data_IF_476423141404
#
_entry.id   IF_476423141404
#
_cell.length_a   1.000
_cell.length_b   1.000
_cell.length_c   1.000
_cell.angle_alpha   90.00
_cell.angle_beta   90.00
_cell.angle_gamma   90.00
#
_symmetry.space_group_name_H-M   'P 1'
#
loop_
_entity.id
_entity.type
_entity.pdbx_description
1 polymer ?
#
# COMPACT_ATOMS: atom_id res chain seq x y z
N UNK A 1 -19.54 -0.11 -6.36
CA UNK A 1 -17.47 0.16 -5.73
C UNK A 1 -17.36 -1.10 -4.42
N UNK A 2 -16.80 -1.96 -4.62
CA UNK A 2 -16.59 -2.99 -3.11
C UNK A 2 -15.50 -3.83 -3.67
N UNK A 3 -14.18 -3.49 -3.50
CA UNK A 3 -13.05 -3.85 -3.50
C UNK A 3 -13.12 -5.04 -2.98
N UNK A 4 -13.35 -6.44 -3.16
CA UNK A 4 -13.27 -7.76 -2.61
C UNK A 4 -11.89 -8.35 -3.14
N UNK A 5 -11.14 -8.06 -2.13
CA UNK A 5 -9.44 -8.52 -2.84
C UNK A 5 -9.73 -9.55 -2.17
N UNK A 6 -10.17 -10.40 -2.49
CA UNK A 6 -9.82 -11.68 -2.69
C UNK A 6 -8.40 -12.52 -3.61
N UNK A 7 -7.45 -12.28 -2.91
CA UNK A 7 -5.70 -12.56 -3.56
C UNK A 7 -5.39 -13.64 -2.54
N UNK A 8 -4.40 -14.39 -3.51
CA UNK A 8 -4.17 -15.52 -2.89
C UNK A 8 -2.93 -15.33 -1.78
N UNK A 9 -3.97 -14.97 -0.52
CA UNK A 9 -3.70 -14.98 0.49
C UNK A 9 -3.43 -16.01 1.76
N UNK A 10 -3.49 -17.53 0.97
CA UNK A 10 -4.02 -18.80 2.01
C UNK A 10 -2.02 -19.08 2.71
N UNK A 11 -2.20 -18.23 3.84
CA UNK A 11 -1.22 -18.78 4.49
C UNK A 11 0.08 -17.95 5.23
N UNK A 12 0.38 -16.66 4.11
CA UNK A 12 1.24 -15.77 4.38
C UNK A 12 0.86 -14.41 5.41
N UNK A 13 -0.45 -14.21 5.70
CA UNK A 13 -0.65 -12.76 6.38
C UNK A 13 -2.00 -13.28 7.55
N UNK A 14 -1.64 -13.67 8.75
CA UNK A 14 -2.46 -13.90 10.10
C UNK A 14 -3.16 -13.08 10.33
N UNK A 15 -2.49 -11.67 10.08
CA UNK A 15 -3.89 -10.58 10.68
C UNK A 15 -4.16 -9.73 9.06
N UNK A 16 -5.56 -9.56 9.63
CA UNK A 16 -6.11 -8.03 8.82
C UNK A 16 -6.71 -7.53 9.49
N UNK A 17 -7.02 -6.23 9.24
CA UNK A 17 -7.84 -5.14 10.01
C UNK A 17 -8.28 -4.41 9.08
N UNK A 18 -9.31 -4.11 9.52
CA UNK A 18 -10.66 -3.87 8.62
C UNK A 18 -11.11 -2.40 9.24
N UNK A 19 -11.06 -2.29 10.48
CA UNK A 19 -11.76 -1.25 11.89
C UNK A 19 -11.28 -0.54 12.34
N UNK A 20 -9.42 -0.11 12.04
CA UNK A 20 -8.82 1.03 13.07
C UNK A 20 -9.32 1.83 13.07
N UNK A 21 -8.99 2.34 13.71
CA UNK A 21 -9.24 4.25 14.36
C UNK A 21 -9.27 5.34 12.94
N UNK A 22 -9.97 5.65 12.48
CA UNK A 22 -9.55 6.65 11.69
C UNK A 22 -9.09 8.11 11.66
N UNK A 23 -9.44 8.34 13.38
CA UNK A 23 -9.02 9.68 13.83
C UNK A 23 -7.31 9.01 14.87
N UNK A 24 -6.29 9.39 13.90
CA UNK A 24 -5.02 8.99 14.53
C UNK A 24 -4.23 10.27 15.34
N UNK A 25 -2.71 9.85 16.31
CA UNK A 25 -2.03 11.29 16.50
C UNK A 25 -1.49 11.31 15.32
N UNK A 26 -1.33 12.67 15.29
CA UNK A 26 -0.09 13.29 14.03
C UNK A 26 0.95 12.56 14.01
N UNK A 27 1.55 12.22 15.61
CA UNK A 27 2.88 11.28 15.36
C UNK A 27 2.90 10.05 14.64
N UNK A 28 1.67 9.13 14.80
CA UNK A 28 1.33 7.76 13.88
C UNK A 28 1.25 7.68 12.22
N UNK A 29 0.61 9.60 12.05
CA UNK A 29 0.51 9.82 10.27
C UNK A 29 1.54 10.52 9.90
N UNK A 30 2.64 11.45 10.85
CA UNK A 30 3.89 11.39 9.65
C UNK A 30 5.51 11.03 10.51
N UNK A 31 5.06 10.96 11.84
CA UNK A 31 6.51 11.19 12.70
C UNK A 31 7.20 9.48 12.41
N UNK A 32 6.14 8.56 13.04
CA UNK A 32 6.31 7.03 12.86
C UNK A 32 6.64 6.80 11.49
N UNK A 33 6.37 7.22 10.51
CA UNK A 33 6.40 7.13 9.23
C UNK A 33 7.78 7.74 8.80
N UNK A 34 8.60 8.59 9.64
CA UNK A 34 9.71 9.15 9.31
C UNK A 34 9.10 10.46 7.52
N UNK A 35 8.04 10.94 7.79
CA UNK A 35 7.82 11.64 6.68
C UNK A 35 8.66 13.47 7.41
N UNK A 36 9.41 14.01 6.64
CA UNK A 36 10.04 15.54 7.27
C UNK A 36 8.95 16.00 8.14
N UNK A 37 9.28 17.44 8.91
CA UNK A 37 8.53 18.26 9.31
C UNK A 37 7.88 19.35 8.60
N UNK A 38 8.89 19.64 7.35
CA UNK A 38 8.53 20.30 6.55
C UNK A 38 7.93 19.82 5.55
N UNK A 39 7.64 18.76 5.45
CA UNK A 39 6.57 17.81 4.39
C UNK A 39 5.93 18.52 3.63
N UNK A 40 5.42 18.68 3.05
CA UNK A 40 3.99 19.41 1.79
C UNK A 40 2.67 18.11 2.54
N UNK A 41 2.58 17.53 2.98
CA UNK A 41 1.83 16.59 3.61
C UNK A 41 1.26 16.98 4.56
N UNK A 42 2.14 17.79 5.63
CA UNK A 42 1.83 17.70 6.76
C UNK A 42 0.82 19.76 6.97
N UNK A 43 0.87 19.97 5.37
CA UNK A 43 -0.03 21.21 5.47
C UNK A 43 -1.31 21.30 5.61
N UNK A 44 -2.21 22.36 6.41
CA UNK A 44 -3.38 22.27 6.57
C UNK A 44 -4.30 21.97 5.34
N UNK A 45 -3.37 22.27 3.92
CA UNK A 45 -4.55 22.48 2.68
C UNK A 45 -4.32 20.86 1.82
N UNK A 46 -3.64 20.16 2.85
CA UNK A 46 -3.92 18.67 2.44
C UNK A 46 -4.40 17.61 3.62
N UNK A 47 -4.10 18.19 4.48
CA UNK A 47 -4.54 17.60 5.51
C UNK A 47 -5.34 17.96 6.63
N UNK A 48 -6.70 16.46 6.64
CA UNK A 48 -7.76 16.94 7.77
C UNK A 48 -7.15 16.84 9.52
N UNK A 49 -7.11 18.37 9.80
CA UNK A 49 -6.57 18.27 11.37
C UNK A 49 -8.05 18.35 12.29
N UNK A 50 -7.77 17.22 13.87
CA UNK A 50 -9.34 17.67 14.29
C UNK A 50 -8.65 18.12 15.27
N UNK A 51 -7.53 18.54 15.73
CA UNK A 51 -7.31 19.38 17.17
C UNK A 51 -5.85 19.34 16.93
N UNK A 52 -4.80 19.85 17.80
CA UNK A 52 -3.23 19.92 17.59
C UNK A 52 -2.34 18.63 17.80
N UNK A 53 -3.42 17.66 18.35
CA UNK A 53 -2.87 16.63 18.24
C UNK A 53 -3.10 15.71 17.43
N UNK A 54 -3.87 15.47 16.52
CA UNK A 54 -4.86 14.82 15.68
C UNK A 54 -5.22 15.02 14.30
N UNK A 55 -5.12 14.04 13.44
CA UNK A 55 -5.88 13.80 12.13
C UNK A 55 -6.40 12.81 11.93
N UNK A 56 -6.95 13.09 10.80
CA UNK A 56 -7.50 12.02 10.16
C UNK A 56 -6.74 11.32 8.97
N UNK A 57 -6.33 10.12 8.94
CA UNK A 57 -5.26 9.37 8.66
C UNK A 57 -5.11 9.87 7.42
N UNK A 58 -4.09 10.09 6.91
CA UNK A 58 -3.52 10.47 5.42
C UNK A 58 -3.09 9.11 4.51
N UNK A 59 -3.19 8.17 5.17
CA UNK A 59 -2.57 6.68 4.65
C UNK A 59 -2.94 5.56 5.61
N UNK A 60 -3.10 4.09 5.35
CA UNK A 60 -2.87 3.20 6.58
C UNK A 60 -1.88 2.69 7.17
N UNK A 61 -0.75 3.75 6.53
CA UNK A 61 0.45 3.41 6.83
C UNK A 61 0.91 3.56 8.39
N UNK A 62 -0.14 4.82 9.13
CA UNK A 62 -0.49 5.57 10.20
C UNK A 62 -0.20 4.33 11.15
N UNK A 63 -1.05 3.22 10.75
CA UNK A 63 -1.23 2.12 11.66
C UNK A 63 0.28 1.40 11.76
N UNK A 64 1.16 0.97 11.26
CA UNK A 64 1.98 0.62 10.82
C UNK A 64 3.32 0.33 11.57
N UNK A 65 3.85 1.30 12.79
CA UNK A 65 4.70 1.56 13.80
C UNK A 65 3.76 0.87 14.85
N UNK A 66 2.48 0.88 15.29
CA UNK A 66 1.81 0.50 16.24
C UNK A 66 1.75 -1.22 16.21
N UNK A 67 1.49 -1.29 14.84
CA UNK A 67 1.42 -3.01 14.51
C UNK A 67 2.41 -3.83 15.05
N UNK A 68 3.63 -3.24 14.23
CA UNK A 68 5.43 -3.62 14.33
C UNK A 68 5.88 -3.45 16.12
N UNK A 69 5.23 -2.59 16.70
CA UNK A 69 5.42 -2.56 17.79
C UNK A 69 4.88 -3.89 19.22
N UNK A 70 3.52 -4.29 18.58
CA UNK A 70 3.13 -5.45 18.92
C UNK A 70 3.77 -6.81 18.40
N UNK A 71 4.57 -6.50 17.59
CA UNK A 71 5.25 -8.13 17.37
C UNK A 71 4.58 -8.70 15.65
N UNK A 72 3.51 -7.77 15.38
CA UNK A 72 2.78 -8.40 14.34
C UNK A 72 4.10 -8.38 13.56
N UNK A 73 4.77 -9.37 12.74
CA UNK A 73 5.63 -9.32 11.61
C UNK A 73 4.66 -9.61 10.26
N UNK A 74 3.69 -10.16 9.74
CA UNK A 74 2.72 -10.18 9.00
C UNK A 74 1.27 -9.77 8.82
N UNK A 75 1.03 -8.70 8.51
CA UNK A 75 -0.13 -7.89 8.50
C UNK A 75 -0.77 -7.37 6.82
N UNK A 76 -2.32 -7.00 6.98
CA UNK A 76 -2.84 -6.33 6.24
C UNK A 76 -3.38 -5.62 6.70
N UNK A 77 -3.24 -4.24 6.35
CA UNK A 77 -4.39 -3.02 7.12
C UNK A 77 -5.18 -2.46 5.28
N UNK A 78 -6.71 -2.84 5.88
CA UNK A 78 -7.42 -1.87 4.78
C UNK A 78 -8.32 -0.42 5.58
N UNK A 79 -8.48 0.28 4.95
CA UNK A 79 -9.61 1.49 5.42
C UNK A 79 -9.73 2.71 4.70
N UNK A 80 -10.53 3.77 5.02
CA UNK A 80 -10.33 4.65 4.59
C UNK A 80 -9.48 5.69 4.82
N UNK A 81 -9.29 6.31 3.80
CA UNK A 81 -7.83 7.66 4.05
C UNK A 81 -9.00 8.84 3.43
N UNK A 82 -8.11 9.90 4.01
CA UNK A 82 -8.29 11.19 3.82
C UNK A 82 -7.76 12.13 3.71
N UNK A 83 -7.86 13.05 2.64
CA UNK A 83 -6.93 14.10 2.24
C UNK A 83 -7.55 15.13 1.50
N UNK A 84 -7.36 16.12 1.82
CA UNK A 84 -7.51 17.34 1.17
C UNK A 84 -7.24 17.77 0.02
N UNK A 85 -8.06 17.66 -0.97
CA UNK A 85 -7.59 17.58 -2.87
C UNK A 85 -8.78 18.00 -3.37
N UNK A 86 -8.20 18.72 -4.28
CA UNK A 86 -9.45 19.22 -5.42
C UNK A 86 -10.46 18.20 -6.03
N UNK A 87 -11.61 18.83 -6.22
CA UNK A 87 -13.24 17.74 -6.10
C UNK A 87 -13.08 17.73 -7.87
N UNK A 88 -12.78 16.46 -8.32
CA UNK A 88 -12.87 16.04 -9.82
C UNK A 88 -12.93 14.81 -9.88
N UNK A 89 -12.74 14.28 -11.20
CA UNK A 89 -13.04 12.70 -11.66
C UNK A 89 -11.92 11.83 -11.13
N UNK A 90 -11.04 11.92 -10.37
CA UNK A 90 -9.65 11.61 -10.40
C UNK A 90 -9.35 11.94 -8.74
N UNK A 91 -9.91 12.74 -8.26
CA UNK A 91 -9.72 12.86 -6.56
C UNK A 91 -10.91 12.69 -6.43
N UNK A 92 -10.90 12.60 -4.89
CA UNK A 92 -12.08 12.34 -3.83
C UNK A 92 -11.63 12.72 -2.53
N UNK A 93 -12.27 13.17 -1.69
CA UNK A 93 -11.43 13.60 -0.13
C UNK A 93 -11.90 12.38 0.85
N UNK A 94 -12.28 11.34 0.06
CA UNK A 94 -12.08 10.32 1.02
C UNK A 94 -11.96 8.75 0.24
N UNK A 95 -11.24 8.35 0.61
CA UNK A 95 -10.80 7.11 -0.56
C UNK A 95 -10.72 5.87 -0.13
N UNK A 96 -10.27 4.41 -0.25
CA UNK A 96 -9.78 3.18 0.40
C UNK A 96 -8.69 2.98 0.07
N UNK A 97 -7.77 2.52 0.97
CA UNK A 97 -6.04 1.74 0.81
C UNK A 97 -6.25 0.49 1.71
N UNK A 98 -5.64 -0.10 1.16
CA UNK A 98 -5.03 -1.72 1.66
C UNK A 98 -3.57 -1.45 1.72
N UNK A 99 -3.15 -1.94 2.66
CA UNK A 99 -1.06 -1.98 2.55
C UNK A 99 -1.03 -3.46 3.87
N UNK A 100 0.22 -3.89 3.19
CA UNK A 100 0.89 -5.20 3.40
C UNK A 100 2.09 -5.15 4.20
N UNK A 101 2.41 -5.23 5.12
CA UNK A 101 3.58 -5.40 6.05
C UNK A 101 4.32 -6.91 6.06
N UNK A 102 5.48 -7.04 6.02
CA UNK A 102 5.80 -8.18 5.77
C UNK A 102 7.24 -8.46 6.34
N UNK A 103 7.72 -8.77 7.24
CA UNK A 103 8.96 -8.95 8.24
C UNK A 103 9.75 -10.16 7.81
N UNK A 104 10.94 -10.41 7.18
CA UNK A 104 11.77 -11.24 7.06
C UNK A 104 12.58 -11.71 8.17
N UNK A 105 13.05 -13.02 8.47
CA UNK A 105 14.09 -12.65 9.57
C UNK A 105 15.90 -13.73 8.83
N UNK A 106 16.94 -13.71 8.94
CA UNK A 106 17.71 -14.54 8.47
C UNK A 106 17.78 -15.80 7.61
N UNK A 107 16.96 -16.29 8.68
CA UNK A 107 16.65 -17.79 8.07
C UNK A 107 15.87 -18.13 6.94
N UNK A 108 15.05 -17.16 6.47
CA UNK A 108 13.95 -17.16 5.72
C UNK A 108 14.77 -16.27 4.27
N UNK A 109 16.13 -15.92 4.09
CA UNK A 109 16.60 -15.35 2.92
C UNK A 109 18.11 -16.29 2.91
N UNK A 110 18.62 -16.45 3.98
CA UNK A 110 20.39 -16.61 3.86
C UNK A 110 20.58 -17.74 2.91
N UNK A 111 19.43 -19.14 2.68
CA UNK A 111 19.43 -19.82 1.93
C UNK A 111 19.11 -19.49 0.25
N UNK A 112 18.88 -18.14 0.17
CA UNK A 112 18.94 -18.09 -1.59
C UNK A 112 20.05 -17.19 -1.86
N UNK A 113 21.16 -16.97 -0.95
CA UNK A 113 22.36 -16.14 -1.63
C UNK A 113 22.20 -15.15 -1.69
N UNK A 114 20.75 -13.98 -1.70
CA UNK A 114 20.52 -12.42 -1.29
C UNK A 114 20.81 -12.15 -0.13
N UNK A 115 21.36 -10.55 -0.55
CA UNK A 115 21.33 -10.10 1.20
C UNK A 115 19.48 -9.57 1.19
N UNK A 116 19.01 -9.96 2.51
CA UNK A 116 18.30 -9.60 3.14
C UNK A 116 17.20 -8.65 2.24
N UNK A 117 18.24 -7.41 1.86
CA UNK A 117 17.21 -6.20 1.24
C UNK A 117 16.96 -6.32 -0.01
N UNK A 118 17.80 -7.07 -0.76
CA UNK A 118 17.34 -7.93 -2.31
C UNK A 118 16.17 -9.01 -2.09
N UNK A 119 16.33 -9.79 -1.20
CA UNK A 119 15.38 -10.99 -1.44
C UNK A 119 13.73 -10.28 -1.08
N UNK A 120 14.04 -9.39 -0.01
CA UNK A 120 12.45 -8.43 0.36
C UNK A 120 12.09 -8.21 -0.53
N UNK A 121 13.04 -7.33 -1.27
CA UNK A 121 11.91 -6.44 -2.59
C UNK A 121 11.79 -7.57 -3.70
N UNK A 122 12.44 -8.72 -4.13
CA UNK A 122 11.98 -9.91 -4.94
C UNK A 122 10.86 -10.60 -4.46
N UNK A 123 10.61 -10.82 -2.92
CA UNK A 123 9.29 -11.23 -3.02
C UNK A 123 8.21 -10.12 -2.76
N UNK A 124 8.20 -8.90 -2.54
CA UNK A 124 7.52 -7.97 -3.31
C UNK A 124 7.04 -7.70 -4.19
N UNK A 125 8.12 -7.54 -5.12
CA UNK A 125 7.41 -7.29 -6.53
C UNK A 125 6.99 -8.85 -6.92
N UNK A 126 7.14 -10.23 -6.94
CA UNK A 126 7.09 -11.25 -7.18
C UNK A 126 5.12 -11.37 -6.41
N UNK A 127 4.89 -11.03 -5.18
CA UNK A 127 3.42 -11.03 -4.70
C UNK A 127 2.73 -9.93 -5.63
N UNK A 128 3.23 -8.37 -5.83
CA UNK A 128 2.34 -8.02 -6.26
C UNK A 128 2.22 -8.24 -7.65
N UNK A 129 2.81 -8.68 -8.64
CA UNK A 129 2.73 -9.26 -9.70
C UNK A 129 1.91 -9.97 -9.74
N UNK A 130 1.94 -11.10 -9.02
CA UNK A 130 0.82 -12.62 -8.96
C UNK A 130 -0.60 -11.74 -8.72
N UNK A 131 -0.85 -10.72 -7.53
CA UNK A 131 -1.79 -10.10 -7.32
C UNK A 131 -2.37 -9.12 -8.20
N UNK A 132 -1.51 -8.91 -9.45
CA UNK A 132 -2.24 -8.24 -10.62
C UNK A 132 -3.03 -9.07 -11.35
N UNK A 133 -1.63 -10.12 -11.89
CA UNK A 133 -2.19 -11.13 -12.18
C UNK A 133 -3.63 -11.88 -11.92
N UNK A 134 -3.49 -12.39 -10.40
CA UNK A 134 -5.23 -12.65 -10.29
C UNK A 134 -6.39 -11.59 -10.22
N UNK A 135 -5.92 -10.31 -9.97
CA UNK A 135 -6.95 -9.52 -9.60
C UNK A 135 -7.82 -9.60 -11.64
N UNK A 136 -6.53 -9.33 -12.92
CA UNK A 136 -7.16 -8.37 -13.59
C UNK A 136 -6.82 -9.83 -15.18
N UNK A 137 -5.57 -10.56 -14.83
CA UNK A 137 -5.64 -11.56 -15.56
C UNK A 137 -6.53 -12.42 -16.05
N UNK A 138 -7.57 -12.42 -15.46
CA UNK A 138 -8.61 -13.28 -16.44
C UNK A 138 -9.66 -12.61 -15.83
N UNK A 139 -10.27 -11.39 -15.47
CA UNK A 139 -11.06 -10.40 -15.75
C UNK A 139 -12.32 -10.47 -16.67
N UNK A 140 -11.83 -10.88 -17.58
CA UNK A 140 -12.99 -10.97 -18.79
C UNK A 140 -12.65 -12.34 -20.04
N UNK A 141 -13.04 -13.36 -19.83
CA UNK A 141 -13.52 -14.13 -21.12
C UNK A 141 -12.75 -14.31 -22.36
N UNK A 142 -11.48 -14.17 -22.53
CA UNK A 142 -10.38 -13.72 -23.19
C UNK A 142 -8.97 -13.12 -22.78
N UNK A 143 -8.21 -13.74 -23.30
CA UNK A 143 -6.84 -13.21 -22.89
C UNK A 143 -6.14 -12.01 -22.72
N UNK A 144 -6.45 -11.52 -21.30
CA UNK A 144 -5.97 -10.43 -21.11
C UNK A 144 -4.43 -10.26 -20.77
N UNK A 145 -3.84 -9.71 -21.70
CA UNK A 145 -2.16 -9.34 -21.10
C UNK A 145 -2.32 -8.32 -20.26
N UNK A 146 -1.70 -8.48 -18.54
CA UNK A 146 -1.22 -7.38 -17.93
C UNK A 146 -0.16 -6.76 -18.28
N UNK A 147 0.31 -5.53 -18.46
CA UNK A 147 1.83 -5.42 -19.04
C UNK A 147 1.98 -4.41 -17.26
N UNK A 148 3.19 -5.05 -16.98
CA UNK A 148 3.44 -4.43 -15.47
C UNK A 148 5.36 -3.72 -15.78
N UNK A 149 5.02 -2.67 -14.84
CA UNK A 149 6.30 -1.65 -15.20
C UNK A 149 6.77 -1.35 -13.65
N UNK A 150 7.83 -1.78 -13.27
CA UNK A 150 8.29 -1.38 -11.74
C UNK A 150 9.03 -0.10 -12.07
N UNK A 151 9.25 1.10 -11.61
CA UNK A 151 9.55 2.10 -11.44
C UNK A 151 10.05 3.28 -9.97
N UNK A 152 11.19 2.98 -10.02
CA UNK A 152 12.32 3.63 -8.98
C UNK A 152 11.12 4.93 -8.50
N UNK A 153 10.99 4.35 -7.30
CA UNK A 153 10.21 6.14 -6.76
C UNK A 153 11.03 6.37 -5.08
N UNK A 154 11.02 7.03 -4.41
CA UNK A 154 10.86 7.38 -2.97
C UNK A 154 9.66 7.59 -1.98
N UNK A 155 9.99 6.86 -1.12
CA UNK A 155 8.57 7.08 0.04
C UNK A 155 9.60 7.39 1.56
N UNK A 156 9.81 7.69 2.48
CA UNK A 156 10.20 8.36 3.21
C UNK A 156 10.42 7.44 4.77
N UNK A 157 9.93 6.12 4.53
CA UNK A 157 9.30 5.20 5.50
C UNK A 157 10.15 3.91 4.62
N UNK A 158 10.42 4.00 3.52
CA UNK A 158 11.17 2.71 2.76
C UNK A 158 12.13 3.01 1.96
N UNK A 159 13.30 2.17 1.91
CA UNK A 159 14.11 2.12 1.13
C UNK A 159 15.11 0.79 0.45
N UNK A 160 15.02 0.30 -0.74
CA UNK A 160 14.50 0.73 -1.87
C UNK A 160 12.88 1.18 -1.95
N UNK A 161 12.35 1.69 -2.90
CA UNK A 161 10.83 2.20 -3.30
C UNK A 161 10.58 2.02 -4.29
N UNK A 162 9.49 1.62 -4.41
CA UNK A 162 8.97 0.88 -6.27
C UNK A 162 8.09 1.72 -6.39
N UNK A 163 6.98 2.09 -7.53
CA UNK A 163 5.65 2.19 -7.76
C UNK A 163 5.49 1.00 -8.91
N UNK A 164 4.37 0.33 -8.76
CA UNK A 164 4.09 -0.44 -9.40
C UNK A 164 3.22 0.12 -10.82
N UNK A 165 3.51 0.09 -11.81
CA UNK A 165 2.28 0.70 -13.19
C UNK A 165 1.90 -0.76 -13.40
N UNK A 166 0.60 -0.89 -14.31
CA UNK A 166 0.05 -1.81 -14.84
C UNK A 166 -0.78 -1.27 -16.16
N UNK A 167 -0.83 -1.58 -17.15
CA UNK A 167 -1.52 -1.61 -18.01
C UNK A 167 -2.32 -2.58 -18.28
N UNK A 168 -3.98 -2.41 -18.33
CA UNK A 168 -4.77 -3.55 -18.12
C UNK A 168 -5.12 -3.11 -19.92
N UNK A 169 -4.59 -3.96 -21.12
CA UNK A 169 -5.59 -3.98 -22.67
C UNK A 169 -6.94 -5.04 -22.73
N UNK A 170 -7.88 -4.16 -23.11
CA UNK A 170 -8.66 -4.89 -23.34
C UNK A 170 -9.03 -5.05 -25.33
N UNK A 171 -9.23 -6.16 -25.35
CA UNK A 171 -9.74 -6.08 -26.76
C UNK A 171 -10.36 -5.72 -27.57
N UNK A 172 -11.17 -4.93 -26.83
CA UNK A 172 -12.83 -4.34 -27.51
C UNK A 172 -12.19 -2.29 -27.56
N UNK A 173 -11.57 -2.04 -26.86
CA UNK A 173 -10.27 -0.89 -27.84
C UNK A 173 -9.58 -0.61 -28.48
N UNK A 174 -9.68 -1.73 -29.49
CA UNK A 174 -9.02 -2.01 -30.91
C UNK A 174 -10.01 -1.54 -32.20
N UNK A 175 -10.61 -0.40 -32.19
CA UNK A 175 -11.50 0.15 -33.09
C UNK A 175 -11.76 1.38 -33.40
N UNK A 176 -10.85 2.10 -34.12
CA UNK A 176 -10.90 2.70 -35.64
C UNK A 176 -9.58 3.64 -35.79
#
# INVERSE_FOLDING_TARGET
MGVLVNVCFQNSYPYFYEFLCQKVYFLQNFDDVLVPPDHVSRSYNDTYYIDSQTVLRCHTSAHQAELLRRGHTHFLVTGDVYRRDSIDSTHYPVFHQMEGVRVFFPGDWETSGMDGTSYAAEDLKKCLDGLAQHLFGKLRSGDCNVEMHWIDTYFPFTNPSFELRYIVRTEKYQKK
#
